data_IF_943295688109
#
_entry.id   IF_943295688109
#
_cell.length_a   1.000
_cell.length_b   1.000
_cell.length_c   1.000
_cell.angle_alpha   90.00
_cell.angle_beta   90.00
_cell.angle_gamma   90.00
#
_symmetry.space_group_name_H-M   'P 1'
#
loop_
_entity.id
_entity.type
_entity.pdbx_description
1 polymer ?
#
# COMPACT_ATOMS: atom_id res chain seq x y z
N UNK A 1 -16.07 -3.27 2.56
CA UNK A 1 -15.47 -4.31 1.34
C UNK A 1 -15.91 -6.07 1.69
N UNK A 2 -14.76 -6.49 2.72
CA UNK A 2 -14.64 -7.44 3.16
C UNK A 2 -15.82 -8.13 3.42
N UNK A 3 -16.98 -7.22 4.66
CA UNK A 3 -18.15 -8.03 4.90
C UNK A 3 -19.38 -8.31 3.62
N UNK A 4 -18.91 -7.47 3.00
CA UNK A 4 -19.87 -7.87 1.56
C UNK A 4 -19.38 -9.14 0.84
N UNK A 5 -18.22 -9.33 0.19
CA UNK A 5 -17.48 -10.25 -0.27
C UNK A 5 -17.82 -11.60 0.51
N UNK A 6 -17.67 -11.57 2.40
CA UNK A 6 -17.88 -12.76 2.89
C UNK A 6 -19.00 -13.05 2.86
N UNK A 7 -20.33 -11.78 2.71
CA UNK A 7 -21.65 -12.43 2.44
C UNK A 7 -21.93 -13.17 1.06
N UNK A 8 -21.49 -12.47 -0.01
CA UNK A 8 -21.53 -12.98 -1.47
C UNK A 8 -20.89 -14.68 -1.30
N UNK A 9 -20.23 -14.98 -0.45
CA UNK A 9 -19.48 -15.95 -0.69
C UNK A 9 -20.40 -17.24 0.03
N UNK A 10 -20.82 -16.67 1.12
CA UNK A 10 -21.81 -17.59 1.72
C UNK A 10 -23.40 -17.49 0.52
N UNK A 11 -23.60 -17.30 -0.46
CA UNK A 11 -24.71 -17.36 -0.95
C UNK A 11 -24.49 -18.54 -1.63
N UNK A 12 -25.20 -19.02 -2.08
CA UNK A 12 -25.05 -20.79 -2.97
C UNK A 12 -26.29 -20.76 -3.09
N UNK A 13 -26.78 -21.51 -4.81
CA UNK A 13 -25.56 -21.46 -5.59
C UNK A 13 -24.97 -20.15 -5.83
N UNK A 14 -23.45 -20.21 -6.81
CA UNK A 14 -23.21 -18.94 -6.89
C UNK A 14 -21.86 -19.31 -8.24
N UNK A 15 -21.61 -18.76 -9.25
CA UNK A 15 -20.81 -19.37 -10.53
C UNK A 15 -19.35 -19.20 -9.84
N UNK A 16 -18.47 -20.34 -10.00
CA UNK A 16 -17.13 -20.10 -10.14
C UNK A 16 -16.55 -19.00 -10.27
N UNK A 17 -16.82 -18.24 -11.55
CA UNK A 17 -15.91 -16.74 -11.87
C UNK A 17 -16.60 -15.79 -10.76
N UNK A 18 -17.79 -15.87 -10.33
CA UNK A 18 -17.91 -14.87 -9.30
C UNK A 18 -17.03 -15.38 -7.46
N UNK A 19 -17.25 -16.67 -7.52
CA UNK A 19 -16.65 -17.10 -6.27
C UNK A 19 -15.17 -16.19 -6.43
N UNK A 20 -14.08 -17.28 -7.27
CA UNK A 20 -12.82 -16.38 -7.50
C UNK A 20 -12.92 -14.74 -7.30
N UNK A 21 -13.47 -14.13 -8.16
CA UNK A 21 -13.74 -13.09 -7.98
C UNK A 21 -14.12 -12.40 -6.35
N UNK A 22 -15.01 -12.49 -5.85
CA UNK A 22 -15.29 -12.16 -4.51
C UNK A 22 -14.10 -12.94 -3.52
N UNK A 23 -13.39 -13.85 -3.63
CA UNK A 23 -12.29 -14.47 -3.17
C UNK A 23 -10.86 -13.23 -3.38
N UNK A 24 -10.82 -13.16 -4.32
CA UNK A 24 -9.61 -11.87 -4.60
C UNK A 24 -10.14 -10.96 -4.06
N UNK A 25 -11.53 -10.30 -3.97
CA UNK A 25 -11.77 -8.94 -3.31
C UNK A 25 -11.73 -9.35 -1.54
N UNK A 26 -11.99 -10.38 -0.85
CA UNK A 26 -11.84 -10.53 0.17
C UNK A 26 -10.29 -10.55 0.57
N UNK A 27 -9.29 -10.99 -0.11
CA UNK A 27 -8.06 -11.17 -0.35
C UNK A 27 -7.65 -10.05 0.27
N UNK A 28 -7.58 -8.77 -0.99
CA UNK A 28 -7.08 -7.12 -0.99
C UNK A 28 -8.35 -6.51 0.10
N UNK A 29 -9.05 -7.11 0.61
CA UNK A 29 -9.84 -6.24 1.93
C UNK A 29 -9.10 -7.21 3.13
N UNK A 30 -8.82 -8.08 3.37
CA UNK A 30 -7.90 -8.61 4.34
C UNK A 30 -6.47 -7.81 4.36
N UNK A 31 -6.14 -8.17 3.26
CA UNK A 31 -4.34 -7.33 2.94
C UNK A 31 -4.88 -5.83 3.33
N UNK A 32 -5.45 -5.39 3.28
CA UNK A 32 -5.72 -3.76 3.47
C UNK A 32 -6.13 -3.47 4.40
N UNK A 33 -6.42 -4.38 5.87
CA UNK A 33 -6.90 -4.88 7.05
C UNK A 33 -5.40 -5.28 8.20
N UNK A 34 -4.37 -5.51 7.20
CA UNK A 34 -3.33 -6.14 8.03
C UNK A 34 -3.41 -7.52 8.24
N UNK A 35 -4.09 -8.14 8.08
CA UNK A 35 -4.64 -9.64 7.89
C UNK A 35 -3.98 -10.26 6.86
N UNK A 36 -2.61 -10.65 7.07
CA UNK A 36 -1.55 -11.07 5.89
C UNK A 36 -1.56 -12.56 6.05
N UNK A 37 -2.12 -13.30 6.90
CA UNK A 37 -2.25 -14.62 6.55
C UNK A 37 -3.25 -14.72 5.79
N UNK A 38 -4.98 -14.24 6.23
CA UNK A 38 -5.89 -15.00 5.54
C UNK A 38 -6.03 -14.09 4.08
N UNK A 39 -5.15 -13.04 3.91
CA UNK A 39 -5.48 -12.07 2.39
C UNK A 39 -4.13 -13.58 1.70
N UNK A 40 -2.83 -14.26 1.99
CA UNK A 40 -2.06 -14.64 1.21
C UNK A 40 -3.02 -16.34 1.03
N UNK A 41 -3.61 -16.63 1.84
CA UNK A 41 -4.32 -18.07 1.68
C UNK A 41 -5.86 -17.69 0.72
N UNK A 42 -5.80 -16.52 1.13
CA UNK A 42 -7.09 -16.85 -0.08
C UNK A 42 -6.79 -16.22 -1.60
N UNK A 43 -5.63 -15.28 -1.82
CA UNK A 43 -4.86 -15.22 -3.15
C UNK A 43 -4.36 -16.55 -3.67
N UNK A 44 -3.61 -17.05 -2.78
CA UNK A 44 -2.92 -18.45 -3.32
C UNK A 44 -4.36 -19.60 -3.38
N UNK A 45 -5.22 -19.44 -3.19
CA UNK A 45 -6.30 -20.50 -3.70
C UNK A 45 -6.76 -20.21 -4.99
N UNK A 46 -6.91 -18.83 -5.24
CA UNK A 46 -6.94 -18.23 -6.51
C UNK A 46 -6.19 -18.23 -7.80
N UNK A 47 -4.59 -18.32 -7.33
CA UNK A 47 -3.59 -18.42 -8.11
C UNK A 47 -3.47 -20.18 -8.56
N UNK A 48 -3.40 -20.50 -7.85
CA UNK A 48 -3.26 -22.14 -8.18
C UNK A 48 -4.61 -22.57 -8.68
N UNK A 49 -6.06 -22.22 -8.78
CA UNK A 49 -6.96 -22.31 -9.76
C UNK A 49 -6.74 -22.42 -11.31
N UNK A 50 -6.00 -21.13 -11.31
CA UNK A 50 -5.87 -20.23 -12.60
C UNK A 50 -4.03 -20.76 -12.91
N UNK A 51 -3.45 -21.81 -12.37
CA UNK A 51 -2.61 -22.57 -12.68
C UNK A 51 -3.39 -23.84 -13.86
N UNK A 52 -4.30 -24.41 -13.31
CA UNK A 52 -4.87 -25.50 -14.14
C UNK A 52 -6.10 -24.91 -15.07
N UNK A 53 -6.55 -24.23 -15.03
CA UNK A 53 -7.58 -23.34 -15.80
C UNK A 53 -7.29 -21.87 -16.00
N UNK A 54 -7.41 -21.80 -17.66
CA UNK A 54 -7.01 -20.59 -18.27
C UNK A 54 -8.48 -19.70 -17.96
N UNK A 55 -8.03 -18.33 -17.77
CA UNK A 55 -9.13 -17.63 -17.60
C UNK A 55 -9.75 -17.07 -18.92
N UNK A 56 -11.14 -17.51 -19.10
CA UNK A 56 -11.73 -17.49 -20.23
C UNK A 56 -12.45 -16.13 -20.62
N UNK A 57 -12.13 -15.13 -19.56
CA UNK A 57 -13.07 -13.83 -20.17
C UNK A 57 -12.00 -12.41 -19.17
N UNK A 58 -12.93 -11.28 -19.51
CA UNK A 58 -11.97 -10.33 -19.00
C UNK A 58 -11.95 -10.05 -17.31
N UNK A 59 -13.42 -10.53 -16.65
CA UNK A 59 -13.25 -10.81 -15.27
C UNK A 59 -12.72 -11.59 -14.42
N UNK A 60 -11.68 -12.65 -15.13
CA UNK A 60 -11.10 -13.74 -14.60
C UNK A 60 -9.54 -13.70 -14.56
N UNK A 61 -9.19 -12.85 -15.93
CA UNK A 61 -8.32 -12.29 -16.34
C UNK A 61 -7.52 -11.24 -14.85
N UNK A 62 -8.63 -10.01 -14.49
CA UNK A 62 -8.51 -9.19 -13.53
C UNK A 62 -8.39 -9.97 -12.23
N UNK A 63 -9.00 -11.30 -11.90
CA UNK A 63 -9.54 -11.97 -10.96
C UNK A 63 -8.12 -12.71 -10.32
N UNK A 64 -7.51 -13.36 -11.82
CA UNK A 64 -6.02 -13.63 -11.55
C UNK A 64 -4.82 -12.40 -11.42
N UNK A 65 -4.61 -11.60 -12.07
CA UNK A 65 -3.80 -10.81 -12.09
C UNK A 65 -3.79 -10.11 -10.66
N UNK A 66 -5.00 -9.81 -9.89
CA UNK A 66 -5.63 -8.68 -8.70
C UNK A 66 -4.84 -10.33 -7.03
N UNK A 67 -4.82 -11.36 -7.73
CA UNK A 67 -4.92 -12.50 -6.82
C UNK A 67 -3.36 -12.38 -6.55
N UNK A 68 -2.36 -12.31 -7.48
CA UNK A 68 -0.72 -12.44 -7.21
C UNK A 68 -0.39 -10.72 -6.96
N UNK A 69 -1.81 -9.80 -7.66
CA UNK A 69 -1.26 -8.80 -6.50
C UNK A 69 -1.13 -8.92 -4.99
N UNK A 70 -2.30 -9.20 -4.71
CA UNK A 70 -2.52 -9.18 -3.03
C UNK A 70 -1.00 -9.94 -2.46
N UNK A 71 -1.00 -11.03 -3.28
CA UNK A 71 0.01 -11.88 -2.82
C UNK A 71 1.20 -11.41 -2.95
N UNK A 72 1.80 -10.57 -3.72
CA UNK A 72 3.47 -10.14 -4.16
C UNK A 72 3.42 -9.01 -2.55
N UNK A 73 1.90 -8.00 -2.27
CA UNK A 73 1.75 -7.44 -1.61
C UNK A 73 2.14 -7.59 -0.16
N UNK A 74 1.00 -8.14 -0.09
CA UNK A 74 1.78 -9.28 1.25
C UNK A 74 2.50 -9.59 2.08
N UNK A 75 3.45 -10.31 0.97
CA UNK A 75 4.68 -10.30 1.37
C UNK A 75 5.82 -9.57 1.20
N UNK A 76 5.59 -8.32 0.46
CA UNK A 76 6.23 -7.23 0.44
C UNK A 76 5.89 -6.85 2.27
N UNK A 77 4.60 -6.59 2.77
CA UNK A 77 4.43 -6.26 3.97
C UNK A 77 4.83 -7.24 5.35
N UNK A 78 5.10 -8.60 4.90
CA UNK A 78 6.23 -9.62 6.28
C UNK A 78 7.66 -9.09 6.33
N UNK A 79 8.13 -8.68 4.97
CA UNK A 79 9.53 -7.56 5.52
C UNK A 79 10.18 -7.23 6.55
N UNK A 80 9.00 -6.67 7.52
CA UNK A 80 9.17 -5.86 8.93
C UNK A 80 8.66 -6.55 9.96
N UNK A 81 7.55 -7.65 9.21
CA UNK A 81 6.99 -7.99 10.54
C UNK A 81 7.82 -9.73 11.06
N UNK A 82 8.23 -10.61 9.56
CA UNK A 82 9.14 -11.53 9.77
C UNK A 82 10.15 -11.49 9.62
N UNK A 83 11.06 -10.67 10.01
CA UNK A 83 12.59 -10.60 9.84
C UNK A 83 13.55 -11.19 9.87
N UNK A 84 13.62 -12.44 10.07
CA UNK A 84 14.42 -13.77 10.06
C UNK A 84 13.84 -14.34 8.47
N UNK A 85 13.04 -14.09 7.96
CA UNK A 85 12.63 -14.40 6.66
C UNK A 85 12.54 -13.72 5.36
N UNK A 86 12.61 -12.64 5.99
CA UNK A 86 12.36 -11.40 4.71
C UNK A 86 13.19 -11.84 3.72
N UNK A 87 13.98 -11.83 3.26
CA UNK A 87 14.60 -12.02 2.48
C UNK A 87 14.40 -12.92 0.79
N UNK A 88 13.53 -13.83 2.08
CA UNK A 88 12.53 -14.72 1.44
C UNK A 88 11.26 -14.28 0.84
N UNK A 89 10.88 -13.49 1.78
CA UNK A 89 9.74 -12.58 1.41
C UNK A 89 9.97 -11.88 0.05
N UNK A 90 11.34 -10.74 -0.04
CA UNK A 90 11.21 -10.07 -0.78
C UNK A 90 11.75 -10.77 -1.85
N UNK A 91 11.76 -12.21 -2.25
CA UNK A 91 11.91 -12.67 -3.40
C UNK A 91 10.29 -12.74 -3.60
N UNK A 92 9.92 -13.47 -2.86
CA UNK A 92 8.19 -14.20 -3.65
C UNK A 92 7.46 -12.87 -3.39
N UNK A 93 7.64 -11.49 -3.00
CA UNK A 93 7.08 -10.61 -3.66
C UNK A 93 7.58 -10.14 -5.16
N UNK A 94 8.86 -9.80 -5.17
CA UNK A 94 9.31 -9.92 -6.38
C UNK A 94 8.61 -10.59 -7.71
N UNK A 95 8.71 -12.13 -7.47
CA UNK A 95 7.95 -12.82 -8.66
C UNK A 95 6.59 -12.70 -8.76
N UNK A 96 5.98 -12.27 -7.70
CA UNK A 96 4.28 -12.44 -7.32
C UNK A 96 3.65 -10.99 -8.57
N UNK A 97 5.04 -9.79 -7.65
CA UNK A 97 4.26 -8.53 -8.37
C UNK A 97 4.47 -8.74 -9.67
N UNK A 98 5.80 -9.33 -10.19
CA UNK A 98 5.86 -9.27 -11.28
C UNK A 98 5.12 -10.07 -12.19
N UNK A 99 5.02 -11.27 -12.03
CA UNK A 99 3.61 -11.83 -12.38
C UNK A 99 2.46 -11.08 -12.58
N UNK A 100 2.11 -10.42 -11.62
CA UNK A 100 0.96 -9.28 -11.32
C UNK A 100 0.78 -7.97 -12.33
N UNK A 101 2.10 -7.49 -12.26
CA UNK A 101 2.76 -6.60 -13.22
C UNK A 101 2.19 -7.03 -14.64
N UNK A 102 3.13 -8.13 -15.38
CA UNK A 102 2.71 -8.40 -16.64
C UNK A 102 0.96 -8.60 -17.04
N UNK A 103 0.75 -9.62 -15.80
CA UNK A 103 -1.22 -9.71 -16.52
C UNK A 103 -1.48 -7.96 -16.17
N UNK A 104 -1.35 -7.06 -15.40
CA UNK A 104 -1.73 -5.89 -15.58
C UNK A 104 -1.84 -5.11 -16.93
N UNK A 105 -0.42 -4.73 -17.44
CA UNK A 105 -0.06 -4.16 -18.54
C UNK A 105 -1.03 -4.80 -19.81
N UNK A 106 -0.76 -6.30 -20.26
CA UNK A 106 -1.75 -6.81 -21.10
C UNK A 106 -3.28 -6.43 -20.31
N UNK A 107 -3.50 -6.21 -19.30
CA UNK A 107 -5.20 -5.45 -19.57
C UNK A 107 -4.81 -4.33 -19.60
N UNK A 108 -4.26 -3.65 -19.59
CA UNK A 108 -4.30 -2.35 -20.27
C UNK A 108 -4.43 -1.94 -21.40
N UNK A 109 -3.71 -2.82 -22.38
CA UNK A 109 -3.72 -2.59 -23.33
C UNK A 109 -5.16 -3.14 -24.11
N UNK A 110 -5.06 -4.29 -23.96
CA UNK A 110 -6.36 -4.77 -24.39
C UNK A 110 -7.95 -4.36 -24.04
N UNK A 111 -7.92 -4.36 -22.95
CA UNK A 111 -9.45 -4.21 -21.77
C UNK A 111 -9.59 -3.03 -21.00
N UNK A 112 -8.33 -1.87 -20.68
CA UNK A 112 -9.01 -0.41 -20.17
C UNK A 112 -7.86 -0.22 -19.89
N UNK A 113 -7.02 1.64 -20.58
CA UNK A 113 -5.73 1.80 -19.78
C UNK A 113 -5.49 2.20 -18.10
N UNK A 114 -6.54 2.19 -17.65
CA UNK A 114 -6.97 2.28 -16.12
C UNK A 114 -5.68 0.99 -15.17
N UNK A 115 -5.68 -0.22 -16.30
CA UNK A 115 -5.27 -1.00 -15.13
C UNK A 115 -3.20 -1.09 -14.64
N UNK A 116 -2.94 -0.01 -16.19
CA UNK A 116 -1.83 0.58 -15.95
C UNK A 116 -1.00 0.93 -14.95
N UNK A 117 -2.17 1.75 -14.18
CA UNK A 117 -2.04 2.13 -12.83
C UNK A 117 -1.15 1.38 -11.58
N UNK A 118 -2.51 0.50 -11.65
CA UNK A 118 -2.23 -1.20 -11.07
C UNK A 118 -0.76 -1.79 -11.28
N UNK A 119 -0.28 -2.14 -12.64
CA UNK A 119 0.67 -2.19 -12.84
C UNK A 119 2.26 -1.69 -12.11
N UNK A 120 1.85 -0.41 -12.50
CA UNK A 120 2.94 0.50 -12.14
C UNK A 120 2.75 0.85 -10.40
N UNK A 121 1.87 0.56 -9.79
CA UNK A 121 1.85 0.29 -8.43
C UNK A 121 2.44 -1.30 -7.96
N UNK A 122 2.32 -2.28 -9.11
CA UNK A 122 3.37 -3.90 -8.80
C UNK A 122 4.77 -3.39 -8.94
N UNK A 123 4.68 -1.99 -10.03
CA UNK A 123 6.46 -1.70 -10.20
C UNK A 123 7.21 -0.91 -8.64
N UNK A 124 6.31 -0.06 -8.65
CA UNK A 124 7.07 0.41 -6.98
C UNK A 124 7.18 -0.75 -6.07
N UNK A 125 6.27 -1.93 -5.78
CA UNK A 125 6.64 -2.84 -4.73
C UNK A 125 7.94 -3.67 -5.33
N UNK A 126 8.10 -3.91 -6.50
CA UNK A 126 9.28 -4.30 -6.87
C UNK A 126 10.56 -3.76 -6.70
N UNK A 127 10.46 -2.38 -6.79
CA UNK A 127 11.56 -1.79 -7.10
C UNK A 127 11.85 -1.58 -5.09
N UNK A 128 11.12 -1.54 -4.53
CA UNK A 128 11.02 -1.89 -2.58
C UNK A 128 11.84 -3.83 -2.33
N UNK A 129 11.29 -4.40 -2.79
CA UNK A 129 11.52 -5.48 -2.97
C UNK A 129 13.23 -5.50 -3.53
N UNK A 130 13.61 -5.26 -4.60
CA UNK A 130 14.71 -4.96 -5.23
C UNK A 130 16.42 -4.03 -4.63
N UNK A 131 15.50 -3.57 -3.87
CA UNK A 131 16.64 -2.91 -2.88
C UNK A 131 16.89 -3.30 -1.94
N UNK A 132 15.60 -4.48 -1.09
CA UNK A 132 15.52 -5.40 0.01
C UNK A 132 16.99 -6.26 -0.68
N UNK A 133 16.85 -6.39 -1.91
CA UNK A 133 17.55 -7.80 -1.90
C UNK A 133 18.88 -7.16 -2.41
N UNK A 134 19.44 -6.27 -2.40
CA UNK A 134 20.59 -5.68 -2.97
C UNK A 134 21.02 -4.95 -4.26
N UNK A 135 19.66 -5.34 -5.11
CA UNK A 135 19.70 -5.26 -6.35
C UNK A 135 20.04 -4.03 -6.74
N UNK A 136 19.53 -3.44 -6.15
CA UNK A 136 19.00 -1.83 -6.39
C UNK A 136 19.83 -0.91 -5.63
N UNK A 137 20.65 0.22 -5.10
CA UNK A 137 21.10 0.95 -4.67
C UNK A 137 19.66 2.10 -3.76
N UNK A 138 19.51 2.21 -2.72
CA UNK A 138 18.50 3.03 -2.61
C UNK A 138 18.66 4.52 -2.65
N UNK A 139 19.33 5.13 -2.94
CA UNK A 139 19.42 6.65 -3.22
C UNK A 139 18.97 6.51 -4.90
N UNK A 140 19.53 5.22 -5.31
CA UNK A 140 18.96 5.59 -6.91
C UNK A 140 17.36 4.89 -6.87
N UNK A 141 17.07 4.03 -6.32
CA UNK A 141 15.64 3.88 -5.92
C UNK A 141 14.59 4.95 -5.51
N UNK A 142 15.66 6.03 -4.47
CA UNK A 142 15.02 7.08 -4.33
C UNK A 142 14.34 7.79 -5.41
N UNK A 143 15.81 7.84 -6.04
CA UNK A 143 15.86 8.76 -6.76
C UNK A 143 14.73 8.81 -8.44
N UNK A 144 14.29 7.31 -8.91
CA UNK A 144 13.26 7.01 -9.20
C UNK A 144 12.29 7.05 -8.89
N UNK A 145 11.47 7.03 -7.51
CA UNK A 145 10.65 7.53 -6.93
C UNK A 145 10.10 8.47 -7.08
N UNK A 146 10.93 9.65 -6.77
CA UNK A 146 10.85 10.92 -7.21
C UNK A 146 10.84 11.37 -8.16
N UNK A 147 11.16 11.07 -9.49
CA UNK A 147 11.19 10.91 -11.18
C UNK A 147 10.07 10.59 -11.36
N UNK A 148 9.27 9.56 -10.97
CA UNK A 148 7.82 9.20 -10.73
C UNK A 148 6.51 9.84 -10.41
N UNK A 149 6.44 10.41 -9.16
CA UNK A 149 5.84 10.79 -8.36
C UNK A 149 6.06 12.53 -8.64
N UNK A 150 7.00 13.08 -9.60
CA UNK A 150 7.22 14.54 -10.22
C UNK A 150 6.31 13.92 -11.53
N UNK A 151 5.51 13.29 -11.68
CA UNK A 151 4.84 13.43 -13.09
C UNK A 151 3.47 13.70 -12.16
N UNK A 152 3.23 13.57 -10.72
CA UNK A 152 1.74 14.33 -10.32
C UNK A 152 1.88 15.39 -9.31
N UNK A 153 2.61 16.40 -9.98
CA UNK A 153 3.41 18.02 -9.40
C UNK A 153 1.87 18.72 -8.80
N UNK A 154 0.90 18.06 -9.55
CA UNK A 154 -0.38 19.02 -9.10
C UNK A 154 -1.53 17.65 -8.91
N UNK A 155 -2.07 17.02 -7.72
CA UNK A 155 -2.69 15.67 -8.16
C UNK A 155 -4.33 15.72 -8.69
N UNK A 156 -4.22 17.52 -8.17
CA UNK A 156 -5.59 18.30 -8.89
C UNK A 156 -5.92 18.01 -10.23
N UNK A 157 -4.56 18.16 -11.06
CA UNK A 157 -4.79 18.23 -12.63
C UNK A 157 -4.32 16.47 -13.14
N UNK A 158 -4.99 15.85 -12.74
CA UNK A 158 -4.65 14.47 -12.79
C UNK A 158 -6.06 13.58 -12.79
N UNK A 159 -6.86 12.93 -13.21
CA UNK A 159 -7.89 11.99 -13.33
C UNK A 159 -8.10 11.34 -12.10
N UNK A 160 -9.22 10.94 -11.48
CA UNK A 160 -9.19 10.28 -10.28
C UNK A 160 -9.21 8.81 -10.82
N UNK A 161 -8.58 7.86 -10.19
CA UNK A 161 -8.57 6.50 -10.61
C UNK A 161 -7.23 5.66 -10.39
N UNK A 162 -6.94 4.83 -10.62
CA UNK A 162 -5.65 3.64 -10.55
C UNK A 162 -4.30 4.79 -10.42
N UNK A 163 -4.15 5.19 -11.92
CA UNK A 163 -2.48 5.79 -11.85
C UNK A 163 -2.28 7.05 -10.98
N UNK A 164 -3.35 7.61 -10.53
CA UNK A 164 -3.03 8.99 -9.70
C UNK A 164 -2.72 8.01 -8.26
N UNK A 165 -4.16 6.98 -7.71
CA UNK A 165 -3.71 6.01 -6.83
C UNK A 165 -1.83 5.18 -7.10
N UNK A 166 -1.53 5.03 -8.04
CA UNK A 166 -0.58 4.18 -8.27
C UNK A 166 0.60 5.57 -7.49
N UNK A 167 0.38 6.91 -7.89
CA UNK A 167 1.46 7.59 -7.45
C UNK A 167 1.82 7.90 -5.85
N UNK A 168 0.07 7.96 -5.44
CA UNK A 168 0.06 7.70 -3.87
C UNK A 168 0.97 6.23 -3.29
N UNK A 169 1.02 5.60 -4.05
CA UNK A 169 1.73 3.98 -3.46
C UNK A 169 2.86 4.45 -3.30
N UNK A 170 3.43 4.87 -4.55
CA UNK A 170 4.86 4.93 -4.62
C UNK A 170 5.36 6.07 -4.03
N UNK A 171 5.17 7.04 -3.45
CA UNK A 171 5.08 7.98 -2.13
C UNK A 171 5.26 7.00 -1.40
N UNK A 172 4.45 6.64 -0.54
CA UNK A 172 4.45 5.39 0.50
C UNK A 172 5.94 4.53 0.49
N UNK A 173 5.79 3.93 -0.53
CA UNK A 173 7.04 2.84 -0.77
C UNK A 173 8.39 3.91 -1.15
N UNK A 174 8.43 4.80 -1.29
CA UNK A 174 9.64 6.23 -1.14
C UNK A 174 9.88 6.17 0.55
N UNK A 175 8.62 6.67 1.78
CA UNK A 175 8.97 6.52 2.94
C UNK A 175 9.53 5.49 3.58
N UNK A 176 8.70 4.06 3.31
CA UNK A 176 9.29 2.84 3.77
C UNK A 176 10.94 2.33 3.03
N UNK A 177 11.20 2.51 2.28
CA UNK A 177 12.83 2.83 1.77
C UNK A 177 13.62 3.34 2.31
N UNK A 178 13.09 4.66 2.65
CA UNK A 178 13.57 6.06 3.16
C UNK A 178 13.81 5.54 4.95
N UNK A 179 12.60 4.76 5.68
CA UNK A 179 12.77 4.75 7.07
C UNK A 179 13.77 3.24 7.36
N UNK A 180 13.76 2.08 6.23
CA UNK A 180 14.64 0.99 6.33
C UNK A 180 16.14 1.39 5.88
N UNK A 181 16.44 2.37 5.14
CA UNK A 181 17.89 2.38 4.56
C UNK A 181 18.44 3.51 4.50
N UNK A 182 18.19 4.47 4.88
CA UNK A 182 18.53 5.49 5.31
C UNK A 182 19.05 5.85 6.56
N UNK A 183 20.19 6.15 7.10
CA UNK A 183 20.98 6.05 8.25
C UNK A 183 21.07 7.76 8.44
N UNK A 184 21.47 8.62 8.05
CA UNK A 184 21.69 9.65 7.40
C UNK A 184 20.32 10.69 7.87
N UNK A 185 19.73 11.09 9.49
CA UNK A 185 18.79 11.81 9.79
C UNK A 185 18.47 12.78 8.81
N UNK A 186 19.17 13.69 8.51
CA UNK A 186 18.95 15.03 7.39
C UNK A 186 18.24 14.74 6.48
N UNK A 187 19.06 13.77 5.73
CA UNK A 187 18.65 13.35 4.08
C UNK A 187 17.12 12.56 4.65
N UNK A 188 16.88 11.70 5.23
CA UNK A 188 15.58 10.92 5.95
C UNK A 188 14.52 11.50 6.52
N UNK A 189 14.81 12.78 7.52
CA UNK A 189 13.50 13.32 7.77
C UNK A 189 13.11 14.63 6.33
N UNK A 190 13.85 14.75 5.27
CA UNK A 190 13.77 15.27 4.18
C UNK A 190 12.69 14.36 3.16
N UNK A 191 13.29 13.03 2.62
CA UNK A 191 12.63 12.64 1.83
C UNK A 191 11.34 12.08 2.76
N UNK A 192 11.10 12.02 3.86
CA UNK A 192 10.32 11.35 4.68
C UNK A 192 8.76 12.57 5.02
N UNK A 193 9.64 14.07 4.52
CA UNK A 193 8.61 14.93 4.61
C UNK A 193 7.80 15.03 2.88
N UNK A 194 8.85 15.38 2.07
CA UNK A 194 8.47 14.83 0.73
C UNK A 194 7.41 13.97 0.02
N UNK A 195 7.48 13.07 0.66
CA UNK A 195 7.16 11.33 0.58
C UNK A 195 5.45 11.69 1.33
N UNK A 196 5.41 11.80 2.32
CA UNK A 196 4.53 11.62 3.38
C UNK A 196 2.97 12.93 2.84
N UNK A 197 3.72 14.22 2.46
CA UNK A 197 2.88 14.99 1.87
C UNK A 197 2.17 14.81 0.67
N UNK A 198 3.26 14.42 -0.55
CA UNK A 198 2.78 14.00 -1.87
C UNK A 198 1.63 12.72 -1.31
N UNK A 199 1.78 11.64 -0.64
CA UNK A 199 0.73 11.01 -0.24
C UNK A 199 -0.75 11.06 0.16
N UNK A 200 -0.19 12.10 1.46
CA UNK A 200 -1.77 12.77 1.42
C UNK A 200 -2.41 13.56 1.14
N UNK A 201 -1.89 14.51 -0.26
CA UNK A 201 -2.78 14.73 -1.04
C UNK A 201 -3.76 14.11 -2.17
N UNK A 202 -2.80 13.28 -2.66
CA UNK A 202 -3.73 12.20 -3.38
C UNK A 202 -4.34 11.51 -2.17
N UNK A 203 -4.39 11.18 -0.92
CA UNK A 203 -5.27 9.93 -0.44
C UNK A 203 -6.24 10.90 -0.01
N UNK A 204 -6.21 12.37 -0.02
CA UNK A 204 -7.29 13.57 0.44
C UNK A 204 -8.16 13.58 -0.97
N UNK A 205 -7.30 13.98 -2.08
CA UNK A 205 -7.98 13.84 -3.80
C UNK A 205 -8.90 12.64 -3.89
N UNK A 206 -8.60 11.18 -3.33
CA UNK A 206 -8.95 9.84 -3.96
C UNK A 206 -10.22 9.47 -2.56
N UNK A 207 -10.06 10.28 -1.57
CA UNK A 207 -10.70 10.26 -0.10
C UNK A 207 -10.27 8.52 0.32
N UNK A 208 -9.04 8.04 0.13
CA UNK A 208 -8.68 7.21 -0.33
C UNK A 208 -8.27 6.76 1.83
N UNK A 209 -8.93 6.18 2.41
CA UNK A 209 -8.84 5.96 3.93
C UNK A 209 -7.31 4.63 3.79
N UNK A 210 -7.03 3.81 3.08
CA UNK A 210 -5.95 2.70 3.73
C UNK A 210 -4.25 3.70 3.57
N UNK A 211 -4.24 4.51 2.55
CA UNK A 211 -3.19 5.30 1.81
C UNK A 211 -2.86 6.66 3.00
N UNK A 212 -4.34 7.10 3.54
CA UNK A 212 -4.82 7.88 5.05
C UNK A 212 -3.90 7.46 6.38
N UNK A 213 -4.21 6.04 6.77
CA UNK A 213 -3.82 5.24 7.41
C UNK A 213 -2.03 5.13 7.23
N UNK A 214 -1.10 4.71 6.19
CA UNK A 214 -0.26 4.68 5.80
C UNK A 214 0.46 5.95 6.27
N UNK A 215 -0.24 7.16 5.91
CA UNK A 215 0.16 8.00 5.80
C UNK A 215 1.24 8.69 7.37
N UNK A 216 -0.29 8.28 8.32
CA UNK A 216 -0.65 8.84 9.46
C UNK A 216 0.96 7.31 10.12
N UNK A 217 0.70 6.59 9.76
CA UNK A 217 1.79 5.81 10.72
C UNK A 217 3.26 6.19 10.42
N UNK A 218 3.21 6.72 8.89
CA UNK A 218 4.91 6.37 8.52
C UNK A 218 5.48 8.03 9.25
N UNK A 219 4.56 8.93 9.42
CA UNK A 219 5.01 10.46 9.75
C UNK A 219 5.05 10.14 11.34
N UNK A 220 4.16 9.22 12.22
CA UNK A 220 4.45 8.79 13.37
C UNK A 220 5.84 8.34 13.76
N UNK A 221 5.98 7.41 12.70
CA UNK A 221 7.41 6.47 12.86
C UNK A 221 8.57 7.69 12.77
N UNK A 222 8.31 8.17 11.63
CA UNK A 222 9.74 8.90 11.03
C UNK A 222 9.82 10.14 12.50
N UNK A 223 8.81 10.47 13.11
CA UNK A 223 8.87 11.48 14.26
C UNK A 223 9.68 10.95 15.61
N UNK A 224 8.89 9.40 15.73
CA UNK A 224 9.91 8.80 17.08
C UNK A 224 11.52 8.59 16.55
N UNK A 225 11.82 8.56 14.81
CA UNK A 225 12.76 8.25 14.95
C UNK A 225 13.35 9.64 14.92
N UNK A 226 12.88 11.26 14.55
CA UNK A 226 13.72 12.36 15.07
C UNK A 226 13.61 12.77 17.24
N UNK A 227 12.69 12.24 16.79
CA UNK A 227 12.63 12.21 18.82
C UNK A 227 14.40 11.75 19.19
N UNK A 228 14.07 10.57 18.62
CA UNK A 228 15.51 9.52 19.18
C UNK A 228 16.84 10.19 18.74
N UNK A 229 17.10 11.11 17.38
CA UNK A 229 17.84 11.77 16.85
C UNK A 229 18.40 12.71 17.95
N UNK A 230 17.62 13.89 17.83
CA UNK A 230 17.70 14.79 18.55
C UNK A 230 17.34 15.34 19.94
N UNK A 231 16.66 13.89 20.76
CA UNK A 231 16.75 13.62 21.94
C UNK A 231 15.04 15.37 22.49
N UNK A 232 14.38 15.40 21.73
CA UNK A 232 13.94 16.86 21.96
C UNK A 232 12.24 16.15 21.67
N UNK A 233 10.95 16.22 22.59
CA UNK A 233 9.90 15.82 22.28
C UNK A 233 9.46 17.35 21.30
N UNK A 234 9.06 17.17 20.48
CA UNK A 234 8.77 17.91 19.66
C UNK A 234 6.91 18.08 19.67
N UNK A 235 6.17 18.60 20.56
CA UNK A 235 5.12 18.00 20.36
C UNK A 235 4.12 18.33 18.89
N UNK A 236 3.66 17.60 18.61
CA UNK A 236 2.55 17.73 17.61
C UNK A 236 1.33 18.97 17.66
N UNK A 237 0.99 19.65 16.38
CA UNK A 237 0.61 20.55 16.59
C UNK A 237 -1.05 19.52 16.03
N UNK A 238 -2.10 19.38 16.50
CA UNK A 238 -3.18 18.60 16.11
C UNK A 238 -4.54 19.53 16.14
N UNK A 239 -5.13 19.54 14.65
CA UNK A 239 -6.57 20.49 14.46
C UNK A 239 -7.26 19.41 14.90
N UNK A 240 -8.80 20.32 14.48
CA UNK A 240 -9.76 19.51 14.82
C UNK A 240 -10.15 18.54 13.29
N UNK A 241 -9.73 18.52 12.33
CA UNK A 241 -9.56 17.87 11.34
C UNK A 241 -8.70 16.94 11.51
N UNK A 242 -7.51 17.47 11.58
CA UNK A 242 -6.49 16.21 12.30
C UNK A 242 -7.30 14.84 12.90
N UNK A 243 -7.96 15.35 14.04
CA UNK A 243 -8.72 14.40 14.76
C UNK A 243 -9.73 13.55 14.61
N UNK A 244 -10.68 14.43 13.58
CA UNK A 244 -11.55 13.75 13.06
C UNK A 244 -10.78 12.46 12.12
N UNK A 245 -9.97 12.62 11.60
CA UNK A 245 -9.24 11.83 10.19
C UNK A 245 -8.45 10.40 10.70
N UNK A 246 -7.71 10.83 11.91
CA UNK A 246 -7.37 10.30 12.67
C UNK A 246 -8.21 9.04 13.38
N UNK A 247 -9.17 10.11 14.23
CA UNK A 247 -10.68 8.85 14.67
C UNK A 247 -11.23 7.86 13.86
N UNK A 248 -11.56 8.74 11.99
CA UNK A 248 -12.10 7.92 11.23
C UNK A 248 -11.47 6.91 11.00
N UNK A 249 -10.00 6.92 11.31
CA UNK A 249 -8.98 6.02 10.57
C UNK A 249 -9.05 4.90 11.86
N UNK A 250 -9.16 4.49 12.87
CA UNK A 250 -8.88 3.77 14.04
C UNK A 250 -10.21 3.19 13.95
N UNK A 251 -11.36 3.92 13.25
CA UNK A 251 -12.73 3.05 13.01
C UNK A 251 -12.55 2.35 12.08
N UNK A 252 -11.66 2.34 11.38
CA UNK A 252 -11.68 1.69 9.83
C UNK A 252 -10.87 0.39 9.78
N UNK A 253 -9.23 1.13 10.36
CA UNK A 253 -8.12 -0.07 10.53
C UNK A 253 -8.14 -0.45 12.15
N UNK A 254 -8.91 -1.55 12.35
CA UNK A 254 -8.42 -1.94 13.38
C UNK A 254 -6.99 -2.06 14.70
N UNK A 255 -6.07 -2.42 13.74
CA UNK A 255 -4.49 -2.63 13.90
C UNK A 255 -3.86 -1.18 13.91
N UNK A 256 -4.18 0.23 13.41
CA UNK A 256 -3.97 1.36 13.71
C UNK A 256 -4.26 2.02 14.67
N UNK A 257 -5.58 1.48 15.57
CA UNK A 257 -5.76 1.95 17.12
C UNK A 257 -5.00 2.17 18.19
N UNK A 258 -3.79 0.99 18.14
CA UNK A 258 -3.15 1.82 19.60
C UNK A 258 -1.80 2.69 18.34
N UNK A 259 -1.51 3.42 17.22
CA UNK A 259 -0.66 4.49 17.17
C UNK A 259 -1.83 5.43 17.03
N UNK A 260 -3.20 5.65 16.44
CA UNK A 260 -3.87 6.68 16.77
C UNK A 260 -3.95 6.87 18.09
N UNK A 261 -3.79 6.19 19.21
CA UNK A 261 -3.89 6.69 20.43
C UNK A 261 -2.61 7.36 20.51
N UNK A 262 -1.60 6.93 20.44
CA UNK A 262 -0.23 7.61 20.26
C UNK A 262 -0.01 8.71 19.71
N UNK A 263 -0.67 9.27 18.55
CA UNK A 263 -0.59 9.93 17.89
C UNK A 263 -1.07 11.04 18.80
N UNK A 264 -2.83 10.95 19.45
CA UNK A 264 -3.67 11.66 19.84
C UNK A 264 -3.22 12.73 21.43
N UNK A 265 -2.35 11.41 22.05
CA UNK A 265 -1.98 11.44 23.26
C UNK A 265 -0.32 12.55 23.30
N UNK A 266 0.24 12.47 22.40
CA UNK A 266 0.98 13.20 22.20
C UNK A 266 1.11 14.63 21.33
N UNK A 267 -0.27 14.50 21.29
CA UNK A 267 -0.69 16.04 20.26
C UNK A 267 -1.08 17.17 21.02
N UNK A 268 -0.03 18.41 20.90
CA UNK A 268 -1.46 19.39 21.24
C UNK A 268 -2.46 19.95 20.50
N UNK A 269 -3.91 19.50 21.13
CA UNK A 269 -4.85 19.85 20.30
C UNK A 269 -5.44 21.34 20.74
N UNK A 270 -5.04 22.05 19.37
CA UNK A 270 -5.70 23.34 19.62
C UNK A 270 -7.03 23.10 19.04
N UNK A 271 -8.09 24.08 20.15
CA UNK A 271 -9.15 24.37 19.49
C UNK A 271 -9.41 25.62 18.70
N UNK A 272 -9.60 25.55 17.38
CA UNK A 272 -10.54 26.21 17.06
C UNK A 272 -11.39 27.32 18.00
N UNK A 273 -10.99 28.62 18.13
CA UNK A 273 -12.09 29.75 19.20
C UNK A 273 -13.08 29.74 18.26
#
# INVERSE_FOLDING_TARGET
VLKAAQAGLRQHPISTDLRLLLQTTAANAHYTLWQLDEAQGMAQRVIDYYKENEPNNNRAKVAQAHAWYVLGHSQRRLLDIEPERASQHAHHAQLSLSESMQLFEFLAQEVHPTYGGIANTCRAGILEADVFLGKIDVREAIARVLDVINVAIDPEEIEKGDWLESYGWWSIIGCNLTLRHISDERDMQRFMGTFTNKADEIATRLCHWAMRERVFSMQFEGRQRLIGWTGQDIPIVIDSEDVRLITGTMGRFPQFRKTGWSILNCGNIIKES
#
